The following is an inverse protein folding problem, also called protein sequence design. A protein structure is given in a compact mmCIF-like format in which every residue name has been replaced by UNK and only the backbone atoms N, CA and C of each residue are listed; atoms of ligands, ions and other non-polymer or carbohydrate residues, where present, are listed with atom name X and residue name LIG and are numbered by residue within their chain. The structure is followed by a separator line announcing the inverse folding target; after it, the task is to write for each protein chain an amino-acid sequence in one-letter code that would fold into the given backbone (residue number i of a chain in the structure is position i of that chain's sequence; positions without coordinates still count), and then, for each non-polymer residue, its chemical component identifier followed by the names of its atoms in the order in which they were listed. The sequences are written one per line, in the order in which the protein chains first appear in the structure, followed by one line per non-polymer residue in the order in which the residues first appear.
data_IF_510263750759
#
_entry.id   IF_510263750759
#
_cell.length_a   1.000
_cell.length_b   1.000
_cell.length_c   1.000
_cell.angle_alpha   90.00
_cell.angle_beta   90.00
_cell.angle_gamma   90.00
#
_symmetry.space_group_name_H-M   'P 1'
#
loop_
_entity.id
_entity.type
_entity.pdbx_description
1 polymer ?
#
# COMPACT_ATOMS: atom_id res chain seq x y z
N UNK A 1 1.67 -1.94 -29.94
CA UNK A 1 0.49 -3.31 -29.79
C UNK A 1 -0.28 -3.78 -30.68
N UNK A 2 -1.11 -2.99 -31.41
CA UNK A 2 -2.26 -3.25 -32.11
C UNK A 2 -1.81 -3.19 -34.06
N UNK A 3 -0.74 -3.22 -34.40
CA UNK A 3 -0.04 -2.83 -35.89
C UNK A 3 -0.83 -1.99 -36.30
N UNK A 4 -1.65 -0.62 -35.65
CA UNK A 4 -2.22 0.37 -36.07
C UNK A 4 -1.33 1.49 -36.02
N UNK A 5 -1.04 2.83 -36.94
CA UNK A 5 -0.23 4.11 -36.78
C UNK A 5 -0.97 5.00 -36.17
N UNK A 6 -0.96 5.91 -35.77
CA UNK A 6 -1.35 7.38 -35.28
C UNK A 6 -2.07 7.54 -36.80
N UNK A 7 -1.43 7.53 -37.99
CA UNK A 7 -2.03 8.02 -38.59
C UNK A 7 -3.59 7.42 -39.40
N UNK A 8 -2.91 6.43 -39.33
CA UNK A 8 -4.57 5.20 -39.21
C UNK A 8 -5.99 5.24 -38.24
N UNK A 9 -5.37 5.88 -37.33
CA UNK A 9 -6.24 5.94 -35.96
C UNK A 9 -6.89 7.44 -36.52
N UNK A 10 -6.73 8.01 -36.68
CA UNK A 10 -6.92 9.96 -37.03
C UNK A 10 -7.93 10.06 -38.23
N UNK A 11 -7.36 8.84 -39.04
CA UNK A 11 -7.93 9.65 -40.67
C UNK A 11 -8.42 7.79 -41.28
N UNK A 12 -9.06 7.20 -41.00
CA UNK A 12 -9.69 6.00 -41.08
C UNK A 12 -11.04 5.39 -40.45
N UNK A 13 -11.56 6.23 -39.63
CA UNK A 13 -12.62 6.36 -38.96
C UNK A 13 -13.42 5.48 -37.96
N UNK A 14 -11.86 4.32 -37.82
CA UNK A 14 -12.05 3.26 -36.40
C UNK A 14 -13.24 3.86 -35.22
N UNK A 15 -13.98 2.71 -34.97
CA UNK A 15 -14.54 2.68 -33.36
C UNK A 15 -13.77 2.02 -32.24
N UNK A 16 -13.10 2.68 -31.33
CA UNK A 16 -12.46 2.43 -30.16
C UNK A 16 -13.09 1.85 -29.26
N UNK A 17 -13.11 0.83 -28.84
CA UNK A 17 -13.92 0.41 -27.44
C UNK A 17 -13.26 0.33 -26.50
N UNK A 18 -13.08 0.87 -25.39
CA UNK A 18 -12.24 1.36 -24.15
C UNK A 18 -12.94 0.65 -22.63
N UNK A 19 -12.43 0.63 -21.66
CA UNK A 19 -12.57 0.29 -20.37
C UNK A 19 -12.66 1.77 -19.45
N UNK A 20 -13.08 2.72 -20.48
CA UNK A 20 -13.38 4.31 -19.86
C UNK A 20 -14.56 3.82 -19.01
N UNK A 21 -14.22 4.31 -17.86
CA UNK A 21 -15.81 5.45 -17.19
C UNK A 21 -15.90 6.84 -17.24
N UNK A 22 -16.89 7.19 -17.74
CA UNK A 22 -16.96 8.76 -18.06
C UNK A 22 -17.10 9.55 -17.34
N UNK A 23 -17.63 9.22 -16.24
CA UNK A 23 -17.93 9.64 -14.79
C UNK A 23 -16.77 9.84 -13.37
N UNK A 24 -16.49 8.79 -13.83
CA UNK A 24 -15.10 8.52 -13.05
C UNK A 24 -13.82 9.46 -14.02
N UNK A 25 -13.20 9.56 -15.20
CA UNK A 25 -12.56 10.14 -15.41
C UNK A 25 -13.02 11.64 -15.23
N UNK A 26 -14.64 12.26 -15.85
CA UNK A 26 -14.65 13.54 -15.63
C UNK A 26 -14.25 13.82 -14.42
N UNK A 27 -15.01 13.03 -13.13
CA UNK A 27 -14.41 13.47 -12.12
C UNK A 27 -13.05 14.04 -11.49
N UNK A 28 -11.97 12.76 -11.84
CA UNK A 28 -10.73 13.13 -11.62
C UNK A 28 -9.95 14.39 -12.91
N UNK A 29 -10.71 14.38 -13.52
CA UNK A 29 -10.40 15.54 -14.49
C UNK A 29 -10.45 17.24 -13.63
N UNK A 30 -11.62 16.98 -13.07
CA UNK A 30 -12.08 18.29 -12.23
C UNK A 30 -11.52 18.30 -11.07
N UNK A 31 -11.26 17.45 -10.59
CA UNK A 31 -9.45 17.33 -9.11
C UNK A 31 -8.81 17.88 -9.27
N UNK A 32 -7.87 17.58 -10.95
CA UNK A 32 -7.26 17.78 -11.25
C UNK A 32 -7.14 19.32 -11.38
N UNK A 33 -8.03 19.74 -12.04
CA UNK A 33 -8.29 21.39 -12.21
C UNK A 33 -8.10 22.29 -11.04
N UNK A 34 -8.59 21.35 -9.85
CA UNK A 34 -8.40 22.30 -8.68
C UNK A 34 -7.45 22.25 -7.85
N UNK A 35 -6.31 23.32 -7.90
CA UNK A 35 -5.00 23.52 -7.21
C UNK A 35 -4.93 23.21 -5.49
N UNK A 36 -6.19 23.20 -5.09
CA UNK A 36 -6.24 23.00 -4.03
C UNK A 36 -6.22 21.58 -3.14
N UNK A 37 -5.87 20.53 -4.48
CA UNK A 37 -5.83 19.37 -3.84
C UNK A 37 -4.39 18.82 -3.85
N UNK A 38 -3.48 19.88 -4.16
CA UNK A 38 -1.81 19.92 -4.63
C UNK A 38 -1.41 20.65 -3.67
N UNK A 39 0.18 20.04 -3.32
CA UNK A 39 1.39 20.72 -2.45
C UNK A 39 1.03 22.11 -3.43
N UNK A 40 1.47 23.41 -2.68
CA UNK A 40 2.09 24.31 -3.43
C UNK A 40 3.06 24.70 -4.08
N UNK A 41 3.05 25.08 -5.27
CA UNK A 41 4.44 25.46 -6.07
C UNK A 41 5.82 25.60 -5.70
N UNK A 42 6.72 25.44 -6.22
CA UNK A 42 8.14 25.46 -6.18
C UNK A 42 8.53 27.22 -5.88
N UNK A 43 9.55 27.85 -4.95
CA UNK A 43 9.78 29.23 -4.88
C UNK A 43 9.66 29.96 -6.54
N UNK A 44 10.13 29.06 -7.32
CA UNK A 44 10.24 29.63 -8.47
C UNK A 44 9.34 29.29 -9.58
N UNK A 45 7.61 29.02 -9.11
CA UNK A 45 6.60 28.82 -10.21
C UNK A 45 6.61 27.55 -10.07
N UNK A 46 7.39 26.61 -10.16
CA UNK A 46 7.44 24.91 -10.42
C UNK A 46 6.26 24.51 -9.77
N UNK A 47 5.17 23.50 -11.21
CA UNK A 47 4.13 23.22 -10.36
C UNK A 47 4.93 21.63 -10.11
N UNK A 48 4.56 21.06 -8.66
CA UNK A 48 5.07 19.80 -8.11
C UNK A 48 3.24 18.98 -9.17
N UNK A 49 4.01 18.25 -9.90
CA UNK A 49 3.09 16.90 -10.75
C UNK A 49 2.58 15.88 -10.00
N UNK A 50 1.81 15.48 -10.49
CA UNK A 50 0.68 14.50 -10.26
C UNK A 50 0.59 13.44 -10.73
N UNK A 51 0.33 12.31 -10.94
CA UNK A 51 -0.68 11.13 -11.30
C UNK A 51 -1.69 10.53 -10.97
N UNK A 52 -2.52 9.92 -11.41
CA UNK A 52 -3.68 9.17 -10.55
C UNK A 52 -4.59 8.45 -11.81
N UNK A 53 -4.60 6.62 -11.27
CA UNK A 53 -5.13 5.97 -12.19
C UNK A 53 -6.04 4.98 -11.20
N UNK A 54 -7.23 4.76 -11.92
CA UNK A 54 -8.37 3.98 -11.10
C UNK A 54 -8.31 2.91 -12.35
N UNK A 55 -8.94 1.71 -11.60
CA UNK A 55 -8.38 -0.12 -12.08
C UNK A 55 -9.99 -0.75 -11.28
N UNK A 56 -10.74 -1.60 -12.57
CA UNK A 56 -11.12 -2.34 -12.14
C UNK A 56 -10.74 -3.16 -11.51
N UNK A 57 -10.28 -4.19 -10.42
CA UNK A 57 -9.73 -5.16 -10.01
C UNK A 57 -9.94 -6.59 -10.44
N UNK A 58 -11.32 -6.47 -11.07
CA UNK A 58 -11.76 -8.20 -11.55
C UNK A 58 -11.13 -8.69 -12.73
N UNK A 59 -11.24 -7.20 -13.80
CA UNK A 59 -10.47 -7.63 -14.68
C UNK A 59 -9.41 -6.82 -15.42
N UNK A 60 -8.69 -5.83 -15.10
CA UNK A 60 -7.71 -5.04 -14.76
C UNK A 60 -7.78 -3.84 -15.84
N UNK A 61 -9.18 -3.27 -16.33
CA UNK A 61 -9.52 -2.30 -17.11
C UNK A 61 -9.42 -0.82 -16.88
N UNK A 62 -8.71 -0.10 -16.85
CA UNK A 62 -8.52 1.31 -16.81
C UNK A 62 -10.34 2.32 -16.81
N UNK A 63 -10.35 2.62 -15.67
CA UNK A 63 -11.54 3.10 -15.86
C UNK A 63 -11.22 5.06 -15.94
N UNK A 64 -10.27 5.50 -15.12
CA UNK A 64 -9.65 6.53 -15.01
C UNK A 64 -9.01 6.96 -15.25
N UNK A 65 -7.77 7.96 -15.67
CA UNK A 65 -6.44 7.77 -15.72
C UNK A 65 -6.16 9.78 -15.63
N UNK A 66 -5.06 10.21 -14.98
CA UNK A 66 -4.24 11.42 -15.29
C UNK A 66 -3.22 11.47 -15.08
N UNK A 67 -2.17 11.99 -16.15
CA UNK A 67 -0.56 12.03 -16.52
C UNK A 67 -0.30 12.98 -16.27
N UNK A 68 -1.12 14.12 -15.64
CA UNK A 68 -0.26 15.45 -15.25
C UNK A 68 -0.73 16.49 -14.76
N UNK A 69 -0.79 17.72 -14.28
CA UNK A 69 -1.40 19.01 -14.18
C UNK A 69 -1.05 20.01 -14.82
N UNK A 70 -1.37 21.10 -15.42
CA UNK A 70 -0.98 22.20 -15.84
C UNK A 70 -1.75 21.62 -17.29
N UNK A 71 -0.91 22.30 -18.25
CA UNK A 71 -0.84 22.85 -19.99
C UNK A 71 -0.77 21.06 -20.36
N UNK A 72 -1.67 20.63 -20.93
CA UNK A 72 -1.95 19.67 -21.99
C UNK A 72 -1.70 19.38 -23.44
N UNK A 73 -0.61 18.89 -23.69
CA UNK A 73 -0.32 18.55 -25.03
C UNK A 73 -0.71 17.08 -25.70
N UNK A 74 -0.70 17.44 -26.92
CA UNK A 74 -1.46 16.20 -27.70
C UNK A 74 -0.27 15.13 -27.41
N UNK A 75 -0.50 13.70 -26.85
CA UNK A 75 0.09 12.68 -26.27
C UNK A 75 1.59 13.45 -25.75
N UNK A 76 1.42 13.86 -24.80
CA UNK A 76 2.52 14.59 -24.03
C UNK A 76 2.58 13.48 -22.93
N UNK A 77 4.15 13.63 -21.94
CA UNK A 77 4.67 12.96 -21.50
C UNK A 77 3.00 12.43 -20.07
N UNK A 78 3.52 11.06 -20.16
CA UNK A 78 1.67 10.84 -19.32
C UNK A 78 2.37 10.35 -18.28
N UNK A 79 2.20 10.77 -16.95
CA UNK A 79 3.02 10.31 -15.69
C UNK A 79 2.34 9.39 -14.91
N UNK A 80 0.96 8.94 -15.21
CA UNK A 80 0.61 7.44 -14.83
C UNK A 80 1.32 6.57 -15.61
N UNK A 81 1.36 6.19 -16.75
CA UNK A 81 1.78 5.36 -17.52
C UNK A 81 3.10 4.92 -17.85
N UNK A 82 3.91 6.57 -18.23
CA UNK A 82 5.03 6.11 -18.68
C UNK A 82 6.26 6.73 -18.06
N UNK A 83 6.08 7.60 -16.69
CA UNK A 83 6.96 7.93 -15.23
C UNK A 83 7.24 6.59 -14.56
N UNK A 84 8.60 6.60 -14.78
CA UNK A 84 9.47 5.40 -13.55
C UNK A 84 9.40 6.17 -12.76
N UNK A 85 9.67 5.90 -11.12
CA UNK A 85 9.66 6.63 -10.16
C UNK A 85 10.12 5.93 -8.89
N UNK A 86 10.56 5.48 -7.98
CA UNK A 86 10.79 5.42 -6.59
C UNK A 86 9.65 5.15 -6.12
N UNK A 87 8.96 3.66 -5.87
CA UNK A 87 8.06 3.26 -5.21
C UNK A 87 7.59 3.57 -3.78
N UNK A 88 9.00 3.74 -3.36
CA UNK A 88 9.29 4.16 -1.75
C UNK A 88 8.42 2.66 -1.49
N UNK A 89 7.68 3.16 0.31
CA UNK A 89 7.34 2.00 1.19
C UNK A 89 6.12 1.71 0.58
N UNK A 90 5.26 1.76 -0.77
CA UNK A 90 4.52 0.75 -1.37
C UNK A 90 4.88 -0.64 -2.13
N UNK A 91 6.36 -0.78 -1.99
CA UNK A 91 6.97 -1.92 -2.43
C UNK A 91 6.78 -2.89 -1.68
N UNK A 92 6.74 -2.59 -0.27
CA UNK A 92 6.80 -3.44 0.78
C UNK A 92 5.56 -4.28 1.01
N UNK A 93 4.56 -4.44 0.92
CA UNK A 93 3.74 -5.51 0.54
C UNK A 93 3.98 -6.78 -0.04
N UNK A 94 4.45 -6.34 -1.53
CA UNK A 94 4.97 -7.40 -2.44
C UNK A 94 6.71 -7.81 -2.17
N UNK A 95 7.29 -6.62 -1.35
CA UNK A 95 8.61 -7.24 -1.22
C UNK A 95 8.93 -8.48 -0.21
N UNK A 96 8.24 -7.50 0.72
CA UNK A 96 8.81 -8.59 2.10
C UNK A 96 7.13 -9.00 2.69
N UNK A 97 6.43 -8.83 2.98
CA UNK A 97 5.21 -8.70 3.67
C UNK A 97 4.64 -9.88 3.21
N UNK A 98 3.89 -10.21 2.04
CA UNK A 98 3.61 -11.22 1.31
C UNK A 98 4.31 -12.31 1.44
N UNK A 99 5.81 -12.66 0.81
CA UNK A 99 6.73 -13.26 0.95
C UNK A 99 6.90 -14.06 2.43
N UNK A 100 6.63 -13.20 3.62
CA UNK A 100 6.79 -13.17 4.89
C UNK A 100 5.80 -14.39 5.17
N UNK A 101 4.52 -14.03 4.35
CA UNK A 101 2.84 -14.62 5.07
C UNK A 101 3.17 -16.07 4.43
N UNK A 102 3.45 -16.17 3.14
CA UNK A 102 3.77 -17.72 1.83
C UNK A 102 4.65 -18.45 2.89
N UNK A 103 5.83 -17.87 3.99
CA UNK A 103 6.73 -18.51 4.88
C UNK A 103 6.81 -18.53 6.28
N UNK A 104 5.45 -19.12 6.83
CA UNK A 104 5.03 -19.32 8.48
C UNK A 104 4.79 -17.88 9.19
N UNK A 105 4.67 -16.76 8.44
CA UNK A 105 4.82 -15.69 9.16
C UNK A 105 3.54 -15.36 9.25
N UNK A 106 2.69 -14.15 10.47
CA UNK A 106 1.29 -14.31 10.88
C UNK A 106 1.46 -12.71 10.72
N UNK A 107 0.17 -12.06 10.58
CA UNK A 107 -0.27 -10.67 11.03
C UNK A 107 0.13 -10.31 12.15
N UNK A 108 0.34 -10.90 13.29
CA UNK A 108 0.87 -10.54 14.75
C UNK A 108 2.38 -10.71 15.17
N UNK A 109 2.48 -11.66 14.03
CA UNK A 109 4.20 -12.00 14.12
C UNK A 109 5.53 -10.89 14.60
N UNK A 110 6.10 -10.83 15.76
CA UNK A 110 7.10 -9.77 16.13
C UNK A 110 8.49 -10.03 15.27
N UNK A 111 8.61 -8.71 14.94
CA UNK A 111 9.44 -8.16 13.84
C UNK A 111 10.55 -7.61 14.62
N UNK A 112 11.70 -7.44 14.53
CA UNK A 112 12.50 -7.08 15.07
C UNK A 112 12.94 -5.33 14.72
N UNK A 113 12.55 -4.26 15.59
CA UNK A 113 12.63 -3.07 15.10
C UNK A 113 13.61 -2.24 15.87
N UNK A 114 15.08 -2.48 15.47
CA UNK A 114 16.31 -1.83 16.02
C UNK A 114 17.35 -1.25 14.49
N UNK A 115 17.85 -0.55 15.26
CA UNK A 115 19.32 0.13 14.41
C UNK A 115 20.44 -1.08 14.22
N UNK A 116 20.44 -1.40 13.14
CA UNK A 116 20.90 -2.63 12.58
C UNK A 116 21.84 -2.00 11.52
N UNK A 117 23.21 -2.92 11.00
CA UNK A 117 23.72 -2.71 9.75
C UNK A 117 23.35 -4.16 9.40
N UNK A 118 23.95 -4.33 7.97
CA UNK A 118 23.53 -5.24 6.80
C UNK A 118 24.98 -5.56 6.14
N UNK A 119 24.89 -6.62 5.68
CA UNK A 119 26.25 -6.96 5.19
C UNK A 119 27.57 -6.32 4.82
N UNK A 120 28.56 -6.75 4.18
CA UNK A 120 29.32 -5.89 4.02
C UNK A 120 30.15 -4.91 3.78
N UNK A 121 28.85 -3.94 2.79
CA UNK A 121 28.63 -2.80 2.51
C UNK A 121 28.28 -2.02 4.01
N UNK A 122 27.92 -2.67 5.15
CA UNK A 122 27.05 -1.65 6.32
C UNK A 122 25.99 -0.66 5.75
N UNK A 123 25.11 -1.62 5.20
CA UNK A 123 23.98 -0.77 4.91
C UNK A 123 23.20 -1.02 6.21
N UNK A 124 22.80 0.54 6.39
CA UNK A 124 21.83 0.72 8.08
C UNK A 124 20.79 1.42 7.63
N UNK A 125 20.35 1.08 7.28
CA UNK A 125 18.45 1.90 7.13
C UNK A 125 18.04 2.60 8.63
N UNK A 126 17.42 3.65 8.57
CA UNK A 126 16.63 4.31 9.11
C UNK A 126 15.17 3.99 9.68
N UNK A 127 14.41 4.59 11.32
CA UNK A 127 13.02 4.27 10.59
C UNK A 127 13.17 5.78 10.46
N UNK A 128 12.24 6.46 10.11
CA UNK A 128 11.67 7.86 10.01
C UNK A 128 11.64 8.39 12.09
N UNK A 129 12.78 9.36 11.84
CA UNK A 129 12.83 9.99 13.36
C UNK A 129 13.56 9.00 14.15
N UNK A 130 14.58 8.35 13.45
CA UNK A 130 15.32 7.34 14.15
C UNK A 130 14.87 7.00 15.56
N UNK A 131 13.53 6.57 15.65
CA UNK A 131 13.11 5.83 16.76
C UNK A 131 13.03 4.17 16.50
N UNK A 132 13.24 3.40 17.84
CA UNK A 132 12.96 2.15 17.34
C UNK A 132 12.63 1.56 18.85
N UNK A 133 11.55 0.33 18.66
CA UNK A 133 10.84 -0.33 19.66
C UNK A 133 11.14 -1.49 19.72
N UNK A 134 12.56 -2.12 19.52
CA UNK A 134 12.99 -3.20 20.01
C UNK A 134 12.03 -4.38 18.86
N UNK A 135 10.92 -4.37 19.39
CA UNK A 135 10.34 -5.59 18.77
C UNK A 135 8.80 -4.70 18.09
N UNK A 136 7.94 -5.15 17.13
CA UNK A 136 6.75 -4.90 16.79
C UNK A 136 5.95 -6.13 15.98
N UNK A 137 4.85 -5.74 16.32
CA UNK A 137 3.84 -6.81 15.23
C UNK A 137 4.03 -6.19 14.02
N UNK A 138 3.71 -7.33 12.62
CA UNK A 138 4.00 -7.40 11.31
C UNK A 138 2.75 -6.29 11.10
N UNK A 139 1.86 -6.29 11.21
CA UNK A 139 0.96 -5.55 11.22
C UNK A 139 0.71 -3.92 11.58
N UNK A 140 1.58 -4.19 12.67
CA UNK A 140 2.03 -2.60 12.80
C UNK A 140 3.27 -2.03 12.18
N UNK A 141 3.82 -2.52 11.63
CA UNK A 141 5.38 -2.31 11.33
C UNK A 141 4.58 -1.94 9.52
N UNK A 142 3.96 -2.77 9.02
CA UNK A 142 3.05 -2.36 7.97
C UNK A 142 2.09 -1.05 7.72
N UNK A 143 1.12 -1.19 8.91
CA UNK A 143 0.42 0.08 8.71
C UNK A 143 1.14 1.47 9.26
N UNK A 144 2.44 1.84 10.03
CA UNK A 144 3.36 2.90 10.11
C UNK A 144 4.17 2.73 9.32
N UNK A 145 4.65 1.61 8.76
CA UNK A 145 5.80 2.02 7.42
C UNK A 145 6.75 1.73 8.10
N UNK A 146 7.41 1.17 9.19
CA UNK A 146 8.24 1.55 9.55
C UNK A 146 9.46 0.42 8.55
N UNK A 147 10.74 0.98 8.50
CA UNK A 147 12.25 0.49 8.01
C UNK A 147 12.47 -0.32 8.67
N UNK A 148 13.03 -0.36 9.49
CA UNK A 148 13.89 -1.33 10.34
C UNK A 148 13.09 -2.87 10.14
N UNK A 149 12.31 -2.53 10.85
CA UNK A 149 11.52 -4.20 10.72
C UNK A 149 11.12 -4.77 9.24
N UNK A 150 10.56 -4.10 8.38
CA UNK A 150 10.78 -4.79 6.76
C UNK A 150 12.22 -5.33 6.17
N UNK A 151 13.44 -4.13 6.59
CA UNK A 151 14.70 -5.09 6.21
C UNK A 151 15.01 -6.18 6.45
N UNK A 152 15.04 -6.07 8.28
CA UNK A 152 14.98 -7.15 8.92
C UNK A 152 14.26 -7.91 8.43
N UNK A 153 13.26 -8.09 8.42
CA UNK A 153 12.07 -9.64 7.87
C UNK A 153 12.76 -10.07 6.33
N UNK A 154 12.81 -9.17 5.17
CA UNK A 154 13.51 -9.21 4.26
C UNK A 154 14.96 -10.18 4.16
N UNK A 155 15.61 -9.68 5.16
CA UNK A 155 17.36 -9.96 5.00
C UNK A 155 16.85 -11.97 5.77
N UNK A 156 15.72 -11.86 6.90
CA UNK A 156 15.58 -13.50 7.17
C UNK A 156 14.91 -14.17 6.34
N UNK A 157 14.19 -14.19 5.16
CA UNK A 157 13.23 -14.72 4.51
C UNK A 157 14.08 -14.80 3.48
N UNK A 158 15.44 -13.83 2.85
CA UNK A 158 16.18 -14.11 1.99
C UNK A 158 15.85 -13.43 1.00
N UNK A 159 16.43 -12.35 0.50
CA UNK A 159 16.68 -11.09 -0.49
C UNK A 159 16.04 -11.76 -1.69
N UNK A 160 16.57 -13.34 -2.23
CA UNK A 160 15.83 -13.37 -3.21
C UNK A 160 14.25 -13.40 -3.46
N UNK A 161 13.64 -14.18 -1.94
CA UNK A 161 12.49 -14.30 -2.13
C UNK A 161 11.28 -13.09 -2.31
N UNK A 162 11.98 -12.09 -1.75
CA UNK A 162 11.28 -11.29 -1.84
C UNK A 162 11.21 -10.50 -3.34
N UNK A 163 12.33 -10.69 -4.08
CA UNK A 163 13.17 -10.24 -5.91
C UNK A 163 11.79 -10.98 -6.37
N UNK A 164 11.88 -12.30 -6.38
CA UNK A 164 11.30 -13.41 -6.89
C UNK A 164 9.54 -13.07 -6.72
N UNK A 165 9.42 -12.27 -5.45
CA UNK A 165 7.64 -12.12 -4.79
C UNK A 165 7.29 -11.22 -5.99
N UNK A 166 8.10 -9.68 -6.06
CA UNK A 166 8.23 -8.04 -7.01
C UNK A 166 7.57 -8.71 -8.37
N UNK A 167 8.92 -9.43 -9.08
CA UNK A 167 8.71 -10.05 -10.34
C UNK A 167 7.21 -10.66 -10.73
N UNK A 168 6.93 -11.30 -9.52
CA UNK A 168 5.68 -12.10 -10.00
C UNK A 168 4.22 -11.48 -9.94
N UNK A 169 4.53 -9.86 -8.75
CA UNK A 169 3.69 -9.10 -9.04
C UNK A 169 3.55 -8.30 -10.24
N UNK A 170 4.60 -8.68 -11.36
CA UNK A 170 4.06 -7.97 -12.52
C UNK A 170 5.15 -6.56 -12.66
N UNK A 171 6.35 -6.40 -11.21
CA UNK A 171 7.36 -5.13 -11.23
C UNK A 171 8.13 -5.94 -11.92
N UNK A 172 8.96 -5.47 -12.84
CA UNK A 172 10.38 -5.66 -13.59
C UNK A 172 10.99 -4.90 -12.58
N UNK A 173 12.31 -6.18 -12.27
CA UNK A 173 12.93 -5.41 -11.72
C UNK A 173 14.54 -5.69 -12.54
N UNK A 174 15.70 -4.92 -12.18
CA UNK A 174 17.01 -5.11 -12.58
C UNK A 174 17.96 -6.28 -11.62
N UNK A 175 18.49 -6.66 -12.59
CA UNK A 175 19.14 -7.77 -11.44
C UNK A 175 20.14 -7.11 -10.47
N UNK A 176 20.25 -6.00 -10.52
CA UNK A 176 21.03 -5.37 -9.58
C UNK A 176 20.29 -4.90 -8.23
N UNK A 177 18.89 -4.94 -8.39
CA UNK A 177 17.79 -4.60 -7.48
C UNK A 177 17.57 -5.85 -6.30
N UNK A 178 18.18 -6.78 -6.39
CA UNK A 178 18.46 -8.52 -5.50
C UNK A 178 18.92 -7.67 -4.51
N UNK A 179 18.76 -7.04 -3.73
CA UNK A 179 19.59 -6.10 -2.55
C UNK A 179 18.52 -5.90 -1.15
N UNK A 180 18.97 -5.50 0.09
CA UNK A 180 18.20 -5.47 1.37
C UNK A 180 17.38 -3.72 0.71
N UNK A 181 17.69 -2.84 -0.29
CA UNK A 181 17.48 -1.41 -0.39
C UNK A 181 16.40 -1.53 -1.12
N UNK A 182 15.66 -2.83 -1.74
CA UNK A 182 14.42 -2.68 -2.32
C UNK A 182 13.33 -2.76 -2.17
N UNK A 183 13.39 -3.49 -0.57
CA UNK A 183 11.95 -3.78 0.21
C UNK A 183 11.42 -2.23 0.39
N UNK A 184 12.90 -0.67 0.29
CA UNK A 184 12.18 1.03 0.46
C UNK A 184 12.30 1.42 -0.59
N UNK A 185 12.06 0.55 -1.81
CA UNK A 185 11.79 0.91 -2.86
C UNK A 185 12.88 1.84 -3.82
N UNK A 186 14.38 1.18 -3.30
CA UNK A 186 15.60 1.59 -3.65
C UNK A 186 15.68 0.50 -5.06
N UNK A 187 14.94 0.92 -5.74
CA UNK A 187 15.42 0.07 -7.64
C UNK A 187 15.41 0.79 -8.87
N UNK A 188 16.66 0.53 -9.64
CA UNK A 188 17.23 1.05 -10.68
C UNK A 188 15.97 1.35 -11.61
N UNK A 189 14.87 1.20 -11.93
CA UNK A 189 14.25 1.64 -12.76
C UNK A 189 12.73 2.66 -12.17
N UNK A 190 12.37 2.19 -11.02
CA UNK A 190 11.60 2.41 -10.59
C UNK A 190 10.11 2.07 -11.21
N UNK A 191 8.86 2.49 -10.78
CA UNK A 191 7.53 1.94 -11.30
C UNK A 191 6.26 3.47 -11.85
N UNK A 192 5.47 2.84 -12.60
CA UNK A 192 4.76 4.20 -13.23
C UNK A 192 3.48 3.43 -12.10
N UNK A 193 2.36 4.47 -12.02
CA UNK A 193 1.27 4.06 -11.69
C UNK A 193 0.29 3.36 -11.89
N UNK A 194 0.44 2.62 -12.90
CA UNK A 194 -0.24 1.55 -13.75
C UNK A 194 0.21 0.61 -13.50
N UNK A 195 1.59 0.15 -13.43
CA UNK A 195 2.08 -0.85 -12.96
C UNK A 195 2.08 -1.19 -11.16
N UNK A 196 1.73 -0.08 -10.56
CA UNK A 196 1.40 -0.15 -9.36
C UNK A 196 0.06 -0.46 -9.06
N UNK A 197 -0.81 0.33 -9.21
CA UNK A 197 -2.22 -0.12 -9.68
C UNK A 197 -2.61 -1.68 -10.20
N UNK A 198 -1.64 -1.97 -11.10
CA UNK A 198 -1.88 -3.50 -11.65
C UNK A 198 -1.75 -4.87 -10.47
N UNK A 199 -0.10 -4.51 -9.56
CA UNK A 199 -0.09 -5.04 -8.82
C UNK A 199 -0.89 -5.02 -7.81
N UNK A 200 -1.48 -4.13 -7.55
CA UNK A 200 -2.54 -4.22 -6.09
C UNK A 200 -3.70 -4.51 -6.67
N UNK A 201 -3.85 -5.34 -7.93
CA UNK A 201 -5.24 -6.03 -8.14
C UNK A 201 -5.24 -7.44 -7.54
N UNK A 202 -4.16 -8.11 -7.38
CA UNK A 202 -3.58 -8.98 -6.62
C UNK A 202 -4.65 -9.20 -5.49
N UNK A 203 -4.19 -8.05 -4.57
CA UNK A 203 -5.21 -8.40 -3.18
C UNK A 203 -6.28 -7.62 -2.97
N UNK A 204 -7.23 -6.79 -4.02
CA UNK A 204 -8.85 -6.60 -3.91
C UNK A 204 -8.99 -7.68 -4.95
N UNK A 205 -8.54 -8.07 -5.43
CA UNK A 205 -8.97 -9.96 -6.23
C UNK A 205 -8.80 -11.49 -5.91
N UNK A 206 -8.49 -11.01 -4.21
CA UNK A 206 -8.30 -11.76 -3.32
C UNK A 206 -6.90 -13.07 -4.15
N UNK A 207 -6.12 -12.90 -4.17
CA UNK A 207 -4.60 -13.08 -4.79
C UNK A 207 -4.54 -13.72 -6.18
N UNK A 208 -5.32 -12.84 -7.02
CA UNK A 208 -5.07 -13.18 -8.68
C UNK A 208 -4.64 -11.49 -9.32
N UNK A 209 -3.75 -11.52 -10.08
CA UNK A 209 -3.43 -10.31 -10.97
C UNK A 209 -4.12 -10.28 -12.25
N UNK A 210 -4.32 -9.46 -12.61
CA UNK A 210 -5.27 -8.54 -13.62
C UNK A 210 -4.05 -7.83 -14.23
N UNK A 211 -4.25 -8.01 -15.86
CA UNK A 211 -3.12 -6.94 -16.28
C UNK A 211 -4.38 -6.11 -16.70
N UNK A 212 -3.28 -4.74 -16.68
CA UNK A 212 -3.93 -3.13 -17.02
C UNK A 212 -4.31 -3.32 -18.56
N UNK A 213 -4.99 -3.02 -18.62
CA UNK A 213 -5.69 -2.18 -20.16
C UNK A 213 -6.69 -1.13 -20.00
N UNK A 214 -6.76 -0.65 -21.39
CA UNK A 214 -7.54 0.58 -22.01
C UNK A 214 -8.90 0.23 -23.20
N UNK A 215 -8.41 -0.69 -23.85
CA UNK A 215 -8.74 -0.87 -25.39
C UNK A 215 -9.41 -2.42 -25.19
N UNK A 216 -10.69 -2.55 -25.17
CA UNK A 216 -11.16 -3.67 -25.15
C UNK A 216 -11.90 -4.20 -26.63
N UNK A 217 -12.17 -3.39 -27.80
CA UNK A 217 -12.45 -3.72 -29.25
C UNK A 217 -12.13 -2.47 -30.19
N UNK A 218 -11.07 -3.03 -31.11
CA UNK A 218 -11.36 -1.70 -32.38
C UNK A 218 -11.77 -2.54 -33.79
N UNK A 219 -12.72 -1.70 -34.00
CA UNK A 219 -13.71 -1.72 -35.36
C UNK A 219 -13.21 -0.72 -36.41
N UNK A 220 -13.20 -1.38 -37.61
CA UNK A 220 -12.68 -0.14 -38.90
C UNK A 220 -13.78 0.53 -39.28
N UNK A 221 -13.49 0.96 -40.30
CA UNK A 221 -15.01 1.80 -40.47
C UNK A 221 -15.34 1.19 -41.67
N UNK A 222 -15.62 -0.02 -42.20
CA UNK A 222 -16.08 -1.29 -42.89
C UNK A 222 -17.00 -2.07 -41.96
N UNK A 223 -16.91 -1.56 -40.16
CA UNK A 223 -17.50 -2.90 -39.52
C UNK A 223 -16.46 -4.27 -39.33
N UNK A 224 -15.27 -3.96 -39.98
CA UNK A 224 -14.59 -5.09 -39.66
C UNK A 224 -14.16 -4.70 -38.14
N UNK A 225 -13.91 -6.24 -37.36
CA UNK A 225 -13.33 -6.50 -36.55
C UNK A 225 -12.01 -6.62 -36.39
N UNK A 226 -10.71 -5.33 -36.19
CA UNK A 226 -9.10 -5.67 -35.98
C UNK A 226 -8.85 -6.27 -34.37
N UNK A 227 -9.28 -5.60 -33.69
CA UNK A 227 -8.90 -6.07 -32.31
C UNK A 227 -10.44 -6.75 -31.51
N UNK A 228 -10.09 -7.65 -30.42
CA UNK A 228 -10.57 -8.51 -30.01
C UNK A 228 -10.12 -8.58 -28.97
N UNK A 229 -9.98 -7.66 -27.89
CA UNK A 229 -9.13 -8.40 -26.83
C UNK A 229 -9.65 -8.97 -25.53
N UNK A 230 -10.14 -10.52 -25.96
CA UNK A 230 -10.40 -11.64 -24.87
C UNK A 230 -8.63 -11.23 -24.27
N UNK A 231 -9.33 -10.47 -23.14
CA UNK A 231 -7.69 -10.34 -21.44
C UNK A 231 -7.45 -11.93 -21.03
N UNK A 232 -6.33 -11.77 -20.85
CA UNK A 232 -6.49 -12.93 -20.08
C UNK A 232 -6.78 -13.22 -18.52
N UNK A 233 -7.54 -14.15 -18.61
CA UNK A 233 -8.40 -14.83 -17.20
C UNK A 233 -7.51 -14.67 -16.14
N UNK A 234 -8.12 -13.84 -14.98
CA UNK A 234 -7.00 -13.16 -14.24
C UNK A 234 -6.36 -14.20 -13.32
N UNK A 235 -4.65 -14.54 -13.28
CA UNK A 235 -4.20 -15.46 -12.84
C UNK A 235 -4.07 -15.25 -11.52
N UNK A 236 -4.48 -16.52 -10.56
CA UNK A 236 -3.53 -16.60 -9.33
C UNK A 236 -2.36 -16.34 -9.00
N UNK A 237 -1.50 -15.88 -8.53
CA UNK A 237 -0.10 -15.54 -7.94
C UNK A 237 -0.28 -15.85 -6.76
N UNK A 238 -0.80 -15.25 -5.62
CA UNK A 238 -0.95 -15.97 -3.87
C UNK A 238 -2.35 -16.60 -3.90
N UNK A 239 -1.96 -17.00 -2.41
CA UNK A 239 -3.30 -17.67 -1.93
C UNK A 239 -4.73 -16.72 -1.33
N UNK A 240 -5.76 -17.14 -1.84
CA UNK A 240 -7.05 -16.23 -0.90
C UNK A 240 -6.45 -15.59 0.44
N UNK A 241 -5.72 -16.25 1.26
CA UNK A 241 -5.78 -16.67 2.64
C UNK A 241 -4.73 -15.40 2.65
N UNK A 242 -3.67 -15.66 2.47
CA UNK A 242 -2.22 -14.92 2.38
C UNK A 242 -2.79 -13.43 1.48
N UNK A 243 -3.56 -13.16 0.50
CA UNK A 243 -4.13 -12.16 0.08
C UNK A 243 -5.09 -11.34 1.35
N UNK A 244 -5.92 -12.23 2.00
CA UNK A 244 -6.98 -11.68 2.90
C UNK A 244 -6.31 -11.49 3.88
N UNK A 245 -4.80 -11.78 4.76
CA UNK A 245 -4.30 -11.58 6.01
C UNK A 245 -3.73 -10.28 5.62
N UNK A 246 -2.53 -10.08 4.14
CA UNK A 246 -2.38 -8.99 3.76
C UNK A 246 -3.34 -7.83 3.64
N UNK A 247 -4.41 -8.27 2.83
CA UNK A 247 -5.65 -7.24 2.91
C UNK A 247 -6.35 -6.69 4.33
N UNK A 248 -6.06 -7.86 5.53
CA UNK A 248 -6.06 -7.58 7.19
C UNK A 248 -5.28 -6.28 7.77
N UNK A 249 -4.10 -6.77 7.27
CA UNK A 249 -2.98 -5.54 7.94
C UNK A 249 -3.19 -4.04 6.99
N UNK A 250 -3.31 -4.16 5.99
CA UNK A 250 -3.32 -2.82 5.25
C UNK A 250 -4.20 -2.20 5.40
N UNK A 251 -5.74 -2.79 5.73
CA UNK A 251 -6.88 -1.82 6.36
C UNK A 251 -6.12 -0.72 7.40
N UNK A 252 -5.42 -1.47 8.47
CA UNK A 252 -4.57 -0.51 9.20
C UNK A 252 -4.01 0.70 8.79
N UNK A 253 -3.38 0.82 7.76
CA UNK A 253 -2.54 1.69 6.76
C UNK A 253 -3.51 2.71 6.72
N UNK A 254 -5.17 2.78 6.63
CA UNK A 254 -5.95 4.07 6.34
C UNK A 254 -7.00 4.41 8.00
N UNK A 255 -6.57 3.13 8.51
CA UNK A 255 -7.72 2.65 9.83
C UNK A 255 -6.62 3.82 11.13
N UNK A 256 -5.18 3.54 11.16
CA UNK A 256 -4.58 3.78 12.75
C UNK A 256 -3.63 3.84 12.25
N UNK A 257 -2.74 3.89 10.63
CA UNK A 257 -1.69 4.22 10.02
C UNK A 257 -1.15 5.60 9.28
N UNK A 258 0.11 5.24 8.13
CA UNK A 258 0.37 6.27 7.44
C UNK A 258 -0.83 7.38 6.52
N UNK A 259 -2.02 6.57 5.90
CA UNK A 259 -3.00 6.68 5.06
C UNK A 259 -4.49 7.05 5.97
N UNK A 260 -4.25 7.14 7.10
CA UNK A 260 -5.57 7.95 8.05
C UNK A 260 -6.12 9.25 6.89
N UNK A 261 -5.29 10.16 7.16
CA UNK A 261 -5.67 11.17 6.15
C UNK A 261 -6.10 11.17 4.61
N UNK A 262 -6.00 10.21 3.96
CA UNK A 262 -6.26 9.61 2.69
C UNK A 262 -7.34 8.96 2.71
N UNK A 263 -7.82 8.29 3.82
CA UNK A 263 -8.84 7.39 3.78
C UNK A 263 -10.42 8.60 3.59
N UNK A 264 -10.74 7.98 2.46
CA UNK A 264 -12.51 8.77 2.72
C UNK A 264 -13.96 8.48 3.64
N UNK A 265 -14.26 8.88 3.65
CA UNK A 265 -15.26 8.74 4.73
C UNK A 265 -16.64 8.31 4.49
N UNK A 266 -17.01 7.69 5.61
CA UNK A 266 -17.91 6.35 5.67
C UNK A 266 -17.33 4.64 5.04
N UNK A 267 -16.08 4.50 4.19
CA UNK A 267 -15.79 3.39 3.63
C UNK A 267 -14.72 2.67 4.03
N UNK A 268 -14.26 1.85 3.90
CA UNK A 268 -13.07 0.92 4.30
C UNK A 268 -12.50 1.46 2.85
N UNK A 269 -10.85 1.21 3.04
CA UNK A 269 -9.96 1.16 2.32
C UNK A 269 -8.66 0.45 3.01
N UNK A 270 -8.29 -0.57 2.10
CA UNK A 270 -7.49 -1.28 2.60
C UNK A 270 -6.11 -0.59 1.59
N UNK A 271 -4.06 -0.36 2.19
CA UNK A 271 -3.63 -0.19 0.78
C UNK A 271 -1.98 0.21 1.46
N UNK A 272 -1.54 0.92 1.08
CA UNK A 272 0.15 1.42 0.95
C UNK A 272 0.35 2.62 0.69
N UNK A 273 0.98 3.42 2.05
CA UNK A 273 1.76 4.83 1.34
C UNK A 273 3.32 4.69 0.84
N UNK A 274 3.64 5.46 -0.18
CA UNK A 274 5.05 5.53 -0.14
C UNK A 274 5.95 6.86 -0.09
N UNK A 275 6.95 6.66 0.32
CA UNK A 275 8.01 8.27 0.31
C UNK A 275 9.04 8.04 0.41
N UNK A 276 9.98 8.75 -0.66
CA UNK A 276 11.25 8.07 -1.33
C UNK A 276 11.86 9.68 -0.73
N UNK A 277 13.08 9.73 0.49
CA UNK A 277 14.01 10.63 0.49
C UNK A 277 14.56 11.81 -0.76
N UNK A 278 14.77 12.85 -0.45
CA UNK A 278 15.24 14.02 -1.54
C UNK A 278 16.64 13.66 -1.00
N UNK A 279 17.41 12.78 -1.14
CA UNK A 279 18.81 12.57 -1.07
C UNK A 279 19.57 13.71 -1.91
N UNK A 280 20.61 14.65 -1.06
CA UNK A 280 20.88 15.36 -2.12
C UNK A 280 21.22 16.96 -2.03
N UNK A 281 19.54 16.98 -1.75
CA UNK A 281 18.84 17.96 -1.93
C UNK A 281 19.37 19.49 -0.89
N UNK A 282 20.19 18.91 0.20
CA UNK A 282 20.25 19.80 1.51
C UNK A 282 19.51 19.79 2.37
N UNK A 283 18.40 19.05 1.90
CA UNK A 283 16.94 19.45 2.92
C UNK A 283 17.00 17.68 3.77
N UNK A 284 17.18 17.46 4.75
CA UNK A 284 16.62 16.20 5.45
C UNK A 284 15.54 15.76 5.49
N UNK A 285 14.81 16.74 5.46
CA UNK A 285 13.04 16.19 5.25
C UNK A 285 12.41 15.90 3.82
N UNK A 286 13.77 16.47 2.60
CA UNK A 286 12.93 17.13 1.36
C UNK A 286 12.16 15.70 0.68
N UNK A 287 11.38 15.32 0.01
CA UNK A 287 10.88 14.18 -0.73
C UNK A 287 11.03 14.55 -2.25
N UNK A 288 11.68 12.95 -2.65
CA UNK A 288 11.28 13.13 -4.30
C UNK A 288 10.03 12.60 -4.60
N UNK A 289 9.54 11.79 -4.84
CA UNK A 289 7.95 10.87 -4.34
C UNK A 289 7.05 10.46 -3.58
N UNK A 290 5.47 11.13 -3.50
CA UNK A 290 4.77 10.20 -2.74
C UNK A 290 3.83 9.45 -3.28
N UNK A 291 3.27 8.62 -2.43
CA UNK A 291 2.68 7.17 -3.21
C UNK A 291 1.04 7.20 -2.30
N UNK A 292 -0.31 6.86 -2.74
CA UNK A 292 -0.99 6.21 -1.52
C UNK A 292 -1.61 5.68 -2.44
N UNK A 293 -1.11 3.79 -2.55
CA UNK A 293 -2.06 2.81 -3.34
C UNK A 293 -2.75 2.53 -3.05
N UNK A 294 -4.12 2.24 -2.98
CA UNK A 294 -5.18 1.54 -2.27
C UNK A 294 -6.13 1.54 -2.83
N UNK A 295 -7.59 0.23 -1.99
CA UNK A 295 -8.07 -0.59 -3.18
C UNK A 295 -9.45 -0.60 -2.28
N UNK A 296 -10.61 -0.95 -2.37
CA UNK A 296 -11.77 -1.85 -2.59
C UNK A 296 -11.76 -2.74 -3.19
N UNK A 297 -12.51 -4.09 -2.76
CA UNK A 297 -13.08 -4.99 -3.63
C UNK A 297 -13.53 -4.92 -5.00
N UNK A 298 -13.71 -3.28 -5.28
CA UNK A 298 -14.76 -2.65 -6.65
C UNK A 298 -13.51 -2.26 -7.58
N UNK A 299 -12.48 -1.56 -6.60
CA UNK A 299 -11.89 -0.15 -7.13
C UNK A 299 -10.46 -0.49 -6.86
N UNK A 300 -9.28 -0.17 -7.35
CA UNK A 300 -7.93 0.18 -7.11
C UNK A 300 -8.02 1.54 -7.64
N UNK A 301 -7.24 2.23 -7.25
CA UNK A 301 -6.73 3.47 -6.91
C UNK A 301 -5.30 3.63 -6.62
N UNK A 302 -4.59 4.21 -7.65
CA UNK A 302 -3.19 4.55 -7.49
C UNK A 302 -2.69 6.38 -7.65
N UNK A 303 -2.27 7.16 -6.60
CA UNK A 303 -2.02 8.63 -6.82
C UNK A 303 -0.12 8.49 -6.25
N UNK A 304 0.44 9.10 -7.32
CA UNK A 304 1.81 9.75 -7.47
C UNK A 304 1.58 10.96 -7.26
N UNK A 305 2.69 12.24 -6.06
CA UNK A 305 3.01 13.24 -6.49
C UNK A 305 4.39 13.68 -6.44
N UNK A 306 5.17 14.53 -7.15
CA UNK A 306 6.07 14.73 -7.19
C UNK A 306 6.98 15.60 -7.91
N UNK A 307 7.95 16.00 -8.34
CA UNK A 307 8.57 17.00 -9.39
C UNK A 307 8.98 16.47 -10.75
N UNK A 308 9.16 16.81 -11.93
CA UNK A 308 9.53 15.88 -12.92
C UNK A 308 10.78 16.06 -12.79
N UNK A 309 11.70 17.19 -11.79
CA UNK A 309 13.12 16.78 -11.88
C UNK A 309 13.21 17.53 -10.08
N UNK A 310 13.64 16.72 -9.35
CA UNK A 310 14.08 16.76 -8.08
C UNK A 310 15.12 17.64 -7.85
N UNK A 311 15.51 18.71 -7.13
CA UNK A 311 16.65 19.51 -6.52
C UNK A 311 16.62 19.86 -5.47
N UNK A 312 17.36 21.18 -4.71
CA UNK A 312 17.57 21.59 -3.69
C UNK A 312 16.65 22.91 -3.49
N UNK A 313 15.88 23.11 -4.99
CA UNK A 313 14.58 24.50 -4.92
C UNK A 313 13.42 23.40 -5.55
N UNK A 314 13.39 22.25 -6.00
CA UNK A 314 12.05 21.54 -6.44
C UNK A 314 11.97 20.19 -5.56
N UNK A 315 11.49 20.42 -4.46
CA UNK A 315 11.41 19.19 -3.56
C UNK A 315 9.78 19.26 -2.88
N UNK A 316 9.55 18.16 -2.11
CA UNK A 316 8.33 17.89 -1.41
C UNK A 316 8.93 18.33 -0.23
N UNK A 317 8.50 19.68 0.25
CA UNK A 317 8.76 19.91 1.50
C UNK A 317 7.39 19.68 2.19
N UNK A 318 7.24 18.72 2.65
CA UNK A 318 6.10 18.16 3.48
C UNK A 318 5.82 17.42 5.02
N UNK A 319 5.58 18.57 5.96
CA UNK A 319 5.14 17.89 6.68
C UNK A 319 3.72 16.64 6.82
N UNK A 320 4.04 15.71 7.43
CA UNK A 320 3.87 14.04 6.76
C UNK A 320 2.30 14.23 6.68
N UNK A 321 1.46 13.86 5.76
CA UNK A 321 0.25 13.40 5.60
C UNK A 321 -0.67 14.45 4.67
N UNK A 322 -0.60 15.49 4.33
CA UNK A 322 -1.09 16.58 4.17
C UNK A 322 -1.92 16.68 2.49
N UNK A 323 -0.91 16.32 1.54
CA UNK A 323 -1.26 16.55 0.20
C UNK A 323 -1.88 15.52 -0.83
N UNK A 324 -0.46 13.94 -0.84
CA UNK A 324 -0.99 13.26 -1.49
C UNK A 324 -2.22 12.86 -1.08
N UNK A 325 -2.64 12.88 0.41
CA UNK A 325 -3.63 11.94 0.75
C UNK A 325 -4.92 12.74 0.54
N UNK A 326 -5.11 13.88 0.19
CA UNK A 326 -5.82 15.22 -0.18
C UNK A 326 -6.84 14.75 -2.03
N UNK A 327 -5.56 14.62 -2.32
CA UNK A 327 -6.13 14.36 -4.07
C UNK A 327 -6.87 13.03 -3.84
N UNK A 328 -6.41 12.01 -3.30
CA UNK A 328 -6.70 10.43 -3.02
C UNK A 328 -7.98 10.15 -2.63
N UNK A 329 -8.01 10.73 -1.37
CA UNK A 329 -9.07 11.28 -0.59
C UNK A 329 -10.13 12.02 -1.51
N UNK A 330 -10.24 12.76 -1.91
CA UNK A 330 -11.41 13.31 -2.78
C UNK A 330 -11.38 12.58 -3.75
N UNK A 331 -10.31 12.03 -4.47
CA UNK A 331 -10.93 10.74 -5.72
C UNK A 331 -12.03 9.80 -5.51
N UNK A 332 -11.20 9.08 -4.68
CA UNK A 332 -11.95 7.81 -3.55
C UNK A 332 -13.84 8.28 -3.05
N UNK A 333 -13.74 9.74 -2.50
CA UNK A 333 -15.11 10.01 -1.70
C UNK A 333 -15.83 10.21 -2.83
N UNK A 334 -15.37 10.64 -3.98
CA UNK A 334 -16.44 10.89 -5.33
C UNK A 334 -16.44 9.47 -6.17
N UNK A 335 -15.75 8.66 -6.19
CA UNK A 335 -15.81 7.42 -7.26
C UNK A 335 -16.21 6.53 -6.16
N UNK A 336 -16.14 6.54 -5.29
CA UNK A 336 -16.74 5.09 -4.67
C UNK A 336 -18.42 4.84 -4.33
N UNK A 337 -18.91 5.95 -4.31
CA UNK A 337 -20.41 5.92 -4.34
C UNK A 337 -21.45 5.52 -6.06
N UNK A 338 -20.57 5.44 -6.94
CA UNK A 338 -20.71 5.05 -7.94
C UNK A 338 -20.15 3.36 -8.46
N UNK A 339 -19.58 2.31 -7.00
CA UNK A 339 -18.88 1.85 -7.31
C UNK A 339 -20.53 0.21 -6.91
N UNK A 340 -20.02 -1.03 -6.35
CA UNK A 340 -20.78 -1.79 -5.99
C UNK A 340 -20.61 -1.52 -4.66
N UNK A 341 -19.79 -1.18 -4.01
CA UNK A 341 -19.64 -0.77 -2.43
C UNK A 341 -19.38 -2.22 -1.68
N UNK A 342 -19.37 -3.16 -2.46
CA UNK A 342 -18.63 -4.24 -1.84
C UNK A 342 -17.68 -4.34 -0.82
N UNK A 343 -18.35 -4.57 0.42
CA UNK A 343 -17.84 -4.77 1.44
C UNK A 343 -16.44 -5.86 1.51
N UNK A 344 -15.36 -5.35 2.43
CA UNK A 344 -14.06 -6.69 2.83
C UNK A 344 -14.88 -7.36 3.45
N UNK A 345 -14.70 -9.11 3.12
CA UNK A 345 -14.66 -9.92 3.80
C UNK A 345 -14.05 -9.95 5.29
N UNK A 346 -12.87 -9.22 5.33
CA UNK A 346 -11.65 -9.49 5.98
C UNK A 346 -11.70 -8.67 7.03
N UNK A 347 -11.24 -9.18 8.40
CA UNK A 347 -11.40 -8.04 9.76
C UNK A 347 -10.47 -7.26 9.64
N UNK A 348 -10.18 -6.36 10.19
CA UNK A 348 -8.62 -5.25 9.94
C UNK A 348 -7.70 -6.10 11.44
N UNK A 349 -6.89 -6.09 10.92
CA UNK A 349 -5.60 -6.37 11.90
C UNK A 349 -5.66 -6.14 13.69
N UNK A 350 -5.89 -4.73 13.51
CA UNK A 350 -5.83 -4.08 14.79
C UNK A 350 -7.00 -4.31 15.66
N UNK A 351 -8.01 -4.83 14.77
CA UNK A 351 -9.38 -5.42 15.54
C UNK A 351 -9.13 -6.94 16.29
N UNK A 352 -8.39 -7.30 15.02
CA UNK A 352 -8.03 -9.24 15.48
C UNK A 352 -7.01 -9.34 16.50
N UNK A 353 -6.38 -8.16 16.80
CA UNK A 353 -5.29 -8.23 18.07
C UNK A 353 -5.92 -7.55 19.28
N UNK A 354 -6.72 -6.78 18.72
CA UNK A 354 -7.66 -6.14 20.13
C UNK A 354 -8.67 -7.08 20.76
N UNK A 355 -9.26 -7.98 20.06
CA UNK A 355 -9.97 -9.51 20.35
C UNK A 355 -9.19 -10.47 20.83
N UNK A 356 -8.24 -10.88 20.44
CA UNK A 356 -7.16 -11.98 21.14
C UNK A 356 -6.52 -11.05 22.64
N UNK A 357 -6.39 -10.26 22.27
CA UNK A 357 -5.68 -9.41 24.24
C UNK A 357 -7.48 -9.45 25.28
N UNK A 358 -8.71 -9.46 24.77
CA UNK A 358 -9.69 -9.52 26.13
C UNK A 358 -10.11 -11.04 25.88
N UNK A 359 -9.59 -11.51 24.81
CA UNK A 359 -10.04 -12.84 25.17
C UNK A 359 -9.19 -13.53 26.03
N UNK A 360 -8.00 -13.36 25.98
CA UNK A 360 -7.00 -13.90 27.00
C UNK A 360 -6.98 -13.58 28.25
N UNK A 361 -7.48 -11.86 28.27
CA UNK A 361 -7.76 -11.14 29.72
C UNK A 361 -8.82 -11.88 30.58
N UNK A 362 -9.74 -12.46 29.62
CA UNK A 362 -10.93 -12.94 29.51
C UNK A 362 -10.96 -14.70 30.29
N UNK A 363 -9.98 -15.35 29.39
CA UNK A 363 -9.69 -16.61 29.83
C UNK A 363 -8.69 -16.38 31.55
N UNK A 364 -7.80 -15.63 31.87
CA UNK A 364 -6.80 -15.27 32.79
C UNK A 364 -7.82 -14.60 33.94
N UNK A 365 -8.93 -13.90 33.98
CA UNK A 365 -10.50 -13.81 34.95
C UNK A 365 -10.80 -14.95 35.17
N UNK A 366 -11.22 -15.44 34.49
CA UNK A 366 -12.04 -16.99 34.47
C UNK A 366 -11.03 -18.04 35.14
N UNK A 367 -10.05 -18.17 35.17
CA UNK A 367 -8.90 -19.20 35.76
C UNK A 367 -8.73 -18.50 36.91
N UNK A 368 -8.80 -17.19 37.47
CA UNK A 368 -8.53 -16.39 38.70
C UNK A 368 -9.80 -16.90 39.39
N UNK A 369 -10.94 -16.65 38.85
CA UNK A 369 -12.50 -16.70 39.46
C UNK A 369 -12.76 -18.09 39.72
N UNK A 370 -12.38 -19.06 39.03
CA UNK A 370 -12.74 -20.55 38.91
C UNK A 370 -11.13 -20.65 40.03
N UNK A 371 -10.00 -20.58 40.11
CA UNK A 371 -9.23 -20.76 41.58
C UNK A 371 -10.02 -20.16 42.81
N UNK A 372 -10.24 -18.68 42.95
CA UNK A 372 -11.07 -18.32 44.16
C UNK A 372 -12.24 -19.10 44.25
N UNK A 373 -13.08 -20.10 43.11
CA UNK A 373 -14.46 -20.68 43.61
C UNK A 373 -13.98 -21.87 43.99
N UNK A 374 -12.73 -22.90 44.12
CA UNK A 374 -12.16 -23.91 44.18
C UNK A 374 -11.10 -23.45 45.79
N UNK A 375 -10.87 -22.39 46.36
CA UNK A 375 -10.77 -22.10 47.34
C UNK A 375 -11.95 -21.85 48.38
N UNK A 376 -12.98 -21.61 48.55
CA UNK A 376 -14.20 -21.80 49.15
C UNK A 376 -14.51 -23.09 49.53
N UNK A 377 -14.31 -24.19 48.85
CA UNK A 377 -14.50 -25.27 49.43
C UNK A 377 -13.55 -26.06 49.94
N UNK A 378 -12.52 -25.81 50.37
CA UNK A 378 -10.98 -26.35 50.89
C UNK A 378 -10.29 -25.59 52.18
N UNK A 379 -10.85 -25.12 52.89
CA UNK A 379 -10.15 -24.72 53.99
C UNK A 379 -9.31 -25.62 55.07
N UNK A 380 -8.19 -25.67 54.90
CA UNK A 380 -7.04 -26.81 55.66
C UNK A 380 -5.76 -26.47 55.10
N UNK A 381 -5.14 -25.72 56.12
CA UNK A 381 -3.42 -25.18 56.38
C UNK A 381 -2.55 -25.53 55.43
N UNK A 382 -2.98 -24.28 54.27
CA UNK A 382 -1.79 -24.16 53.62
C UNK A 382 -1.99 -22.40 52.54
N UNK A 383 -2.57 -21.63 53.40
CA UNK A 383 -2.90 -20.37 53.00
C UNK A 383 -2.33 -19.72 52.03
N UNK A 384 -0.62 -19.44 53.12
CA UNK A 384 -0.28 -18.40 52.90
C UNK A 384 1.27 -18.63 52.01
N UNK A 385 1.49 -19.81 51.15
CA UNK A 385 1.65 -19.63 49.91
C UNK A 385 1.16 -19.06 48.46
N UNK A 386 -0.25 -19.41 48.89
CA UNK A 386 -1.22 -19.29 47.79
C UNK A 386 -1.47 -17.62 47.67
N UNK A 387 -1.75 -17.14 48.73
CA UNK A 387 -1.76 -15.31 48.53
C UNK A 387 -1.26 -14.31 48.59
N UNK A 388 0.29 -15.41 48.91
CA UNK A 388 1.62 -14.65 48.00
C UNK A 388 1.71 -14.52 46.67
N UNK A 389 1.59 -15.61 45.86
CA UNK A 389 1.63 -15.69 44.22
C UNK A 389 0.55 -14.87 43.92
N UNK A 390 -0.84 -15.21 44.46
CA UNK A 390 -1.52 -14.10 43.79
C UNK A 390 -1.20 -12.56 43.92
N UNK A 391 -0.48 -12.29 45.16
CA UNK A 391 -0.43 -11.10 45.36
C UNK A 391 1.06 -11.14 44.22
N UNK A 392 1.86 -11.41 44.24
CA UNK A 392 3.04 -11.44 43.08
C UNK A 392 2.18 -11.32 41.81
N UNK A 393 1.04 -11.57 41.33
CA UNK A 393 0.48 -11.79 39.83
C UNK A 393 0.21 -10.54 39.61
N UNK A 394 -0.58 -9.94 41.00
CA UNK A 394 -1.30 -8.69 41.20
C UNK A 394 -0.41 -7.37 40.77
N UNK A 395 0.82 -7.96 41.73
CA UNK A 395 2.05 -6.56 41.33
C UNK A 395 2.46 -6.58 40.04
N UNK A 396 2.99 -8.00 39.14
CA UNK A 396 3.22 -7.93 38.10
C UNK A 396 1.65 -7.48 36.73
N UNK A 397 0.79 -7.47 37.42
CA UNK A 397 -0.09 -6.50 36.58
C UNK A 397 -0.55 -5.08 36.76
N UNK A 398 -0.23 -4.68 37.79
CA UNK A 398 -0.59 -3.37 37.75
C UNK A 398 0.85 -2.57 37.47
N UNK A 399 2.04 -2.83 37.63
CA UNK A 399 3.24 -2.53 37.26
C UNK A 399 3.24 -2.49 35.27
N UNK A 400 2.59 -3.39 34.37
CA UNK A 400 2.29 -3.31 32.95
C UNK A 400 1.21 -2.09 33.03
N UNK A 401 0.02 -1.69 33.91
CA UNK A 401 -1.07 -0.82 33.19
C UNK A 401 -0.53 0.59 33.90
N UNK A 402 0.69 0.99 34.71
CA UNK A 402 1.21 2.18 35.01
C UNK A 402 2.66 1.66 34.60
N UNK A 403 2.39 2.38 33.26
CA UNK A 403 3.48 3.24 32.23
C UNK A 403 3.42 3.28 31.13
#
# INVERSE_FOLDING_TARGET
KYGLTEADIMNHGYKIYTTLDQTQQSTMQSLFKNSANFPANASDGTMVQAASIAMDPSNGGVTAVMGGRGEHVFRGFNRATQSLRSPGSTIKPFAVYTPALQNGYYYDSELQDKKQSYGTNHYSPSNYGDTYRGEVPMYQALQNSYNAPAVWLLNKIGVQKGYDSVERFGINLDKTDNNLAMVLGGIKKGVSPETMAQAFTTFANGGKLTQAHFITKIVDASGKVIVDNDYDQPKRIISKNVANEMTSMMLGTFSHGTGVYAKPANYQVAGKTGTTEADGTGDSAGTTDMWVDGYTPDLVMVNWEGFDQTNKGNHLDVPQGYNVSQLYRAEMTSMLPNTKQTAFTVKDANTLAASESSSESGNVWDEVQQGAGKVGKSIGKGADSLLQKAGDLWNQFTGILGH
#
